data_IF_082024872495
#
_entry.id   IF_082024872495
#
_cell.length_a   1.000
_cell.length_b   1.000
_cell.length_c   1.000
_cell.angle_alpha   90.00
_cell.angle_beta   90.00
_cell.angle_gamma   90.00
#
_symmetry.space_group_name_H-M   'P 1'
#
loop_
_entity.id
_entity.type
_entity.pdbx_description
1 polymer ?
#
# COMPACT_ATOMS: atom_id res chain seq x y z
N UNK A 1 56.55 -17.42 31.77
CA UNK A 1 54.77 -18.21 31.56
C UNK A 1 54.98 -18.45 29.82
N UNK A 2 55.70 -19.53 29.86
CA UNK A 2 56.22 -19.98 28.58
C UNK A 2 54.44 -20.68 28.09
N UNK A 3 53.56 -19.97 27.27
CA UNK A 3 52.62 -20.93 26.53
C UNK A 3 52.91 -22.69 25.58
N UNK A 4 52.64 -23.75 26.12
CA UNK A 4 53.20 -24.77 26.06
C UNK A 4 52.84 -24.70 24.44
N UNK A 5 53.57 -25.13 23.72
CA UNK A 5 53.85 -24.79 22.16
C UNK A 5 52.93 -26.63 21.86
N UNK A 6 52.94 -27.55 22.07
CA UNK A 6 52.02 -28.89 22.06
C UNK A 6 50.89 -28.26 22.51
N UNK A 7 50.14 -27.51 23.59
CA UNK A 7 48.94 -27.44 23.74
C UNK A 7 48.26 -26.00 22.36
N UNK A 8 48.97 -25.09 22.44
CA UNK A 8 48.52 -24.31 20.75
C UNK A 8 48.58 -25.29 19.62
N UNK A 9 49.49 -26.40 19.82
CA UNK A 9 49.66 -27.10 18.05
C UNK A 9 48.09 -27.91 18.42
N UNK A 10 47.78 -28.84 19.64
CA UNK A 10 46.98 -29.00 19.61
C UNK A 10 45.40 -28.82 19.11
N UNK A 11 45.15 -27.47 19.92
CA UNK A 11 44.27 -26.54 19.63
C UNK A 11 43.97 -26.15 18.52
N UNK A 12 45.35 -26.01 17.75
CA UNK A 12 45.09 -25.77 16.00
C UNK A 12 44.58 -26.82 15.72
N UNK A 13 45.16 -28.11 15.24
CA UNK A 13 44.84 -29.25 14.85
C UNK A 13 43.04 -29.83 14.90
N UNK A 14 42.87 -29.19 15.73
CA UNK A 14 41.38 -29.72 16.37
C UNK A 14 40.23 -28.64 15.57
N UNK A 15 40.99 -27.54 15.22
CA UNK A 15 40.06 -26.44 14.16
C UNK A 15 39.85 -26.39 12.65
N UNK A 16 41.31 -27.29 12.14
CA UNK A 16 42.05 -27.06 10.94
C UNK A 16 40.44 -27.88 10.22
N UNK A 17 39.93 -29.35 10.71
CA UNK A 17 38.69 -30.02 9.97
C UNK A 17 37.17 -28.95 10.23
N UNK A 18 37.52 -27.99 10.57
CA UNK A 18 35.95 -27.32 11.01
C UNK A 18 36.29 -26.27 9.70
N UNK A 19 37.40 -25.53 9.38
CA UNK A 19 37.60 -24.38 8.44
C UNK A 19 37.54 -25.41 7.10
N UNK A 20 38.32 -26.70 7.40
CA UNK A 20 37.93 -26.99 5.31
C UNK A 20 36.05 -27.30 5.32
N UNK A 21 35.45 -28.04 6.29
CA UNK A 21 34.11 -27.80 6.13
C UNK A 21 33.37 -26.57 6.12
N UNK A 22 33.58 -25.21 6.53
CA UNK A 22 33.42 -24.17 6.28
C UNK A 22 33.56 -23.46 4.54
N UNK A 23 34.79 -24.20 4.51
CA UNK A 23 35.04 -24.02 3.16
C UNK A 23 34.47 -24.62 1.92
N UNK A 24 34.06 -25.70 2.37
CA UNK A 24 33.22 -26.48 1.69
C UNK A 24 32.20 -25.97 1.34
N UNK A 25 31.43 -25.37 2.37
CA UNK A 25 30.09 -25.02 2.39
C UNK A 25 29.93 -23.61 2.06
N UNK A 26 31.39 -23.08 1.55
CA UNK A 26 30.99 -21.44 1.04
C UNK A 26 30.50 -21.57 -0.38
N UNK A 27 31.77 -22.74 -1.04
CA UNK A 27 31.76 -23.41 -2.40
C UNK A 27 30.51 -23.90 -2.83
N UNK A 28 29.97 -24.90 -2.03
CA UNK A 28 28.96 -25.40 -2.22
C UNK A 28 27.53 -24.36 -2.09
N UNK A 29 27.47 -23.31 -1.66
CA UNK A 29 26.85 -22.10 -1.68
C UNK A 29 26.89 -21.16 -2.50
N UNK A 30 28.36 -21.01 -2.95
CA UNK A 30 28.71 -20.47 -4.29
C UNK A 30 28.12 -21.06 -5.53
N UNK A 31 28.01 -22.31 -5.45
CA UNK A 31 27.66 -23.62 -6.68
C UNK A 31 25.97 -22.78 -6.75
N UNK A 32 25.45 -23.56 -5.53
CA UNK A 32 24.36 -23.58 -5.33
C UNK A 32 23.43 -21.88 -5.92
N UNK A 33 23.88 -20.78 -5.57
CA UNK A 33 23.91 -19.35 -6.43
C UNK A 33 23.70 -19.05 -7.39
N UNK A 34 25.15 -19.69 -8.23
CA UNK A 34 25.21 -19.49 -9.92
C UNK A 34 24.10 -20.42 -10.24
N UNK A 35 23.62 -21.75 -9.71
CA UNK A 35 22.69 -22.54 -10.13
C UNK A 35 21.39 -22.10 -9.96
N UNK A 36 20.98 -21.41 -9.14
CA UNK A 36 19.47 -20.94 -8.87
C UNK A 36 19.33 -19.77 -10.20
N UNK A 37 20.16 -19.16 -10.69
CA UNK A 37 19.83 -18.35 -11.87
C UNK A 37 19.51 -18.88 -13.00
N UNK A 38 19.91 -20.43 -13.26
CA UNK A 38 20.11 -21.42 -14.31
C UNK A 38 18.28 -21.51 -14.24
N UNK A 39 18.33 -22.44 -13.02
CA UNK A 39 16.76 -22.41 -12.40
C UNK A 39 15.86 -21.38 -12.67
N UNK A 40 16.08 -20.54 -12.27
CA UNK A 40 14.77 -19.52 -12.73
C UNK A 40 14.82 -18.87 -14.25
N UNK A 41 15.99 -18.95 -14.55
CA UNK A 41 15.85 -18.72 -16.63
C UNK A 41 15.19 -19.96 -17.02
N UNK A 42 15.28 -21.23 -16.40
CA UNK A 42 14.18 -22.10 -17.08
C UNK A 42 13.01 -22.40 -16.76
N UNK A 43 12.78 -22.18 -15.36
CA UNK A 43 11.20 -21.88 -14.85
C UNK A 43 10.72 -20.98 -16.07
N UNK A 44 11.38 -19.65 -15.88
CA UNK A 44 11.00 -18.59 -16.97
C UNK A 44 10.69 -19.17 -17.97
N UNK A 45 11.32 -19.74 -19.15
CA UNK A 45 11.32 -20.30 -20.24
C UNK A 45 10.24 -21.41 -19.79
N UNK A 46 10.00 -22.09 -19.40
CA UNK A 46 8.90 -23.13 -19.50
C UNK A 46 7.62 -22.74 -19.29
N UNK A 47 7.57 -21.46 -18.36
CA UNK A 47 6.30 -21.07 -17.84
C UNK A 47 5.79 -19.49 -18.81
N UNK A 48 6.71 -19.57 -19.33
CA UNK A 48 6.69 -18.39 -20.95
C UNK A 48 5.76 -18.86 -22.20
N UNK A 49 5.63 -20.19 -22.19
CA UNK A 49 5.20 -20.53 -23.39
C UNK A 49 3.78 -21.35 -22.61
N UNK A 50 3.39 -21.16 -21.71
CA UNK A 50 2.01 -20.88 -20.90
C UNK A 50 1.41 -20.02 -20.19
N UNK A 51 1.94 -18.73 -20.46
CA UNK A 51 1.43 -17.71 -19.71
C UNK A 51 2.02 -15.85 -20.12
N UNK A 52 0.99 -15.80 -20.62
CA UNK A 52 1.22 -14.40 -21.63
C UNK A 52 0.84 -13.26 -21.06
N UNK A 53 1.54 -13.23 -19.45
CA UNK A 53 1.44 -12.23 -18.38
C UNK A 53 2.38 -11.49 -17.95
N UNK A 54 2.65 -9.81 -18.53
CA UNK A 54 3.79 -9.27 -18.54
C UNK A 54 4.07 -9.58 -16.71
N UNK A 55 3.06 -9.34 -16.11
CA UNK A 55 3.30 -9.58 -14.38
C UNK A 55 3.96 -10.94 -13.59
N UNK A 56 4.32 -11.91 -14.92
CA UNK A 56 5.05 -13.00 -14.20
C UNK A 56 6.60 -12.83 -14.77
N UNK A 57 6.94 -12.03 -15.87
CA UNK A 57 8.25 -12.13 -16.23
C UNK A 57 8.76 -10.93 -15.21
N UNK A 58 8.03 -10.21 -14.53
CA UNK A 58 8.16 -9.10 -13.45
C UNK A 58 8.86 -9.43 -12.31
N UNK A 59 7.87 -10.52 -11.55
CA UNK A 59 8.11 -11.21 -10.75
C UNK A 59 9.13 -12.27 -10.68
N UNK A 60 9.18 -13.25 -12.04
CA UNK A 60 10.24 -13.81 -11.85
C UNK A 60 11.91 -13.44 -11.89
N UNK A 61 11.55 -12.16 -12.88
CA UNK A 61 13.11 -11.20 -12.83
C UNK A 61 13.12 -10.09 -11.51
N UNK A 62 12.27 -9.85 -10.62
CA UNK A 62 12.63 -9.32 -9.15
C UNK A 62 13.22 -10.57 -8.75
N UNK A 63 12.63 -11.40 -8.54
CA UNK A 63 13.07 -12.37 -7.49
C UNK A 63 15.16 -13.23 -7.95
N UNK A 64 14.77 -13.03 -8.72
CA UNK A 64 16.47 -13.33 -9.26
C UNK A 64 17.50 -13.14 -8.84
N UNK A 65 17.64 -11.67 -7.94
CA UNK A 65 18.70 -10.97 -7.19
C UNK A 65 18.37 -11.65 -5.76
N UNK A 66 16.95 -11.60 -5.18
CA UNK A 66 16.57 -12.12 -3.14
C UNK A 66 17.31 -13.35 -3.28
N UNK A 67 16.67 -14.33 -4.52
CA UNK A 67 17.49 -15.92 -4.41
C UNK A 67 18.71 -15.89 -4.05
N UNK A 68 19.60 -15.48 -4.63
CA UNK A 68 21.55 -15.30 -4.78
C UNK A 68 21.56 -14.94 -3.25
N UNK A 69 20.86 -13.71 -2.76
CA UNK A 69 21.55 -13.19 -1.40
C UNK A 69 21.17 -14.39 -0.46
N UNK A 70 19.74 -14.69 -0.73
CA UNK A 70 19.46 -15.24 0.57
C UNK A 70 20.51 -16.66 0.84
N UNK A 71 20.32 -17.40 -0.73
CA UNK A 71 21.63 -18.74 -0.52
C UNK A 71 22.86 -18.19 -0.21
N UNK A 72 23.73 -16.99 -0.56
CA UNK A 72 24.55 -16.31 0.14
C UNK A 72 24.66 -16.52 1.85
N UNK A 73 23.77 -16.18 2.41
CA UNK A 73 23.35 -15.36 3.87
C UNK A 73 23.56 -16.88 4.26
N UNK A 74 22.60 -18.08 3.81
CA UNK A 74 22.62 -19.24 4.44
C UNK A 74 23.95 -19.50 4.58
N UNK A 75 24.54 -19.93 3.61
CA UNK A 75 25.91 -20.26 3.23
C UNK A 75 27.13 -19.94 4.52
N UNK A 76 27.23 -18.38 4.23
CA UNK A 76 27.81 -17.88 5.45
C UNK A 76 27.24 -18.29 6.72
N UNK A 77 25.73 -17.89 7.36
CA UNK A 77 25.78 -18.23 8.62
C UNK A 77 26.39 -19.85 8.95
N UNK A 78 25.77 -20.92 7.74
CA UNK A 78 26.35 -22.60 8.02
C UNK A 78 27.97 -22.36 8.12
N UNK A 79 28.60 -21.44 7.57
CA UNK A 79 29.93 -21.67 7.51
C UNK A 79 30.69 -20.51 8.52
N UNK A 80 30.13 -19.54 9.14
CA UNK A 80 30.35 -19.10 10.70
C UNK A 80 30.34 -20.12 12.00
N UNK A 81 29.30 -20.88 11.72
CA UNK A 81 28.79 -21.44 12.86
C UNK A 81 29.99 -22.86 12.72
N UNK A 82 30.45 -23.31 11.76
CA UNK A 82 31.55 -24.47 11.65
C UNK A 82 32.98 -23.91 12.40
N UNK A 83 33.09 -22.92 12.71
CA UNK A 83 34.41 -21.80 13.30
C UNK A 83 33.91 -21.19 14.75
N UNK A 84 32.75 -21.30 14.82
CA UNK A 84 32.39 -21.31 16.98
C UNK A 84 31.84 -19.76 16.92
N UNK A 85 31.93 -18.98 15.55
CA UNK A 85 31.30 -17.30 15.10
C UNK A 85 30.36 -17.62 14.76
N UNK A 86 29.35 -17.04 16.14
CA UNK A 86 27.84 -16.53 15.94
C UNK A 86 27.74 -15.27 15.33
N UNK A 87 27.34 -15.34 13.87
CA UNK A 87 26.97 -14.01 13.54
C UNK A 87 25.79 -14.10 12.30
N UNK A 88 24.68 -14.69 12.93
CA UNK A 88 23.46 -15.01 12.54
C UNK A 88 22.55 -13.58 12.55
N UNK A 89 23.15 -12.89 13.26
CA UNK A 89 22.03 -11.47 13.33
C UNK A 89 22.24 -10.86 12.57
N UNK A 90 23.83 -10.88 12.51
CA UNK A 90 24.66 -9.66 11.49
C UNK A 90 24.35 -10.29 10.10
N UNK A 91 24.43 -11.45 9.50
CA UNK A 91 24.49 -11.85 8.44
C UNK A 91 22.69 -11.70 8.07
N UNK A 92 21.73 -11.81 9.17
CA UNK A 92 19.86 -11.59 8.22
C UNK A 92 19.99 -9.99 8.18
N UNK A 93 20.68 -9.07 9.04
CA UNK A 93 20.70 -7.71 8.74
C UNK A 93 21.01 -7.50 7.66
N UNK A 94 22.15 -7.67 7.07
CA UNK A 94 23.16 -7.95 5.91
C UNK A 94 21.68 -8.26 4.68
N UNK A 95 21.75 -9.26 4.62
CA UNK A 95 20.52 -9.69 3.84
C UNK A 95 19.57 -8.96 4.10
N UNK A 96 18.25 -8.65 5.03
CA UNK A 96 17.28 -7.74 5.10
C UNK A 96 18.10 -6.48 4.33
N UNK A 97 19.21 -5.78 4.83
CA UNK A 97 19.26 -4.68 4.03
C UNK A 97 19.87 -4.74 2.24
N UNK A 98 19.97 -6.49 2.06
CA UNK A 98 20.48 -6.54 0.37
C UNK A 98 19.13 -6.84 -0.20
N UNK A 99 17.86 -6.44 0.43
CA UNK A 99 16.88 -7.32 0.22
C UNK A 99 15.78 -6.05 -0.11
N UNK A 100 16.12 -4.78 0.43
CA UNK A 100 15.64 -3.71 0.59
C UNK A 100 15.32 -3.03 -1.29
N UNK A 101 16.93 -3.20 -1.70
CA UNK A 101 16.79 -2.87 -3.36
C UNK A 101 16.03 -3.59 -4.33
N UNK A 102 15.70 -5.29 -4.33
CA UNK A 102 14.81 -5.94 -5.39
C UNK A 102 13.53 -5.59 -4.66
N UNK A 103 13.49 -5.58 -3.99
CA UNK A 103 11.74 -4.77 -3.35
C UNK A 103 11.26 -3.85 -3.62
N UNK A 104 12.00 -2.64 -3.61
CA UNK A 104 11.98 -1.52 -3.92
C UNK A 104 11.42 -1.32 -5.44
N UNK A 105 12.68 -2.35 -6.25
CA UNK A 105 12.69 -2.46 -7.60
C UNK A 105 11.19 -3.05 -7.98
N UNK A 106 10.57 -4.20 -7.37
CA UNK A 106 9.45 -4.69 -7.64
C UNK A 106 8.18 -3.63 -7.23
N UNK A 107 8.33 -3.11 -6.15
CA UNK A 107 6.90 -2.26 -6.08
C UNK A 107 6.74 -1.41 -6.91
N UNK A 108 8.16 -0.44 -6.81
CA UNK A 108 8.38 0.37 -8.36
C UNK A 108 7.58 -0.25 -9.95
N UNK A 109 8.22 -1.07 -10.30
CA UNK A 109 7.42 -2.25 -11.45
C UNK A 109 6.05 -2.26 -11.23
N UNK A 110 5.42 -2.75 -10.37
CA UNK A 110 4.24 -2.85 -9.78
C UNK A 110 3.33 -1.61 -10.08
N UNK A 111 3.87 -0.34 -9.09
CA UNK A 111 3.00 0.75 -8.80
C UNK A 111 3.27 1.61 -11.22
N UNK A 112 4.52 1.11 -11.59
CA UNK A 112 4.61 1.38 -12.81
C UNK A 112 3.10 1.07 -13.70
N UNK A 113 2.93 -0.28 -14.02
CA UNK A 113 2.11 -0.66 -14.37
C UNK A 113 0.73 -0.22 -14.33
N UNK A 114 0.50 -0.56 -12.82
CA UNK A 114 -0.02 0.06 -12.77
C UNK A 114 -1.10 1.12 -13.05
N UNK A 115 0.11 2.51 -12.94
CA UNK A 115 0.22 3.63 -13.49
C UNK A 115 -0.02 4.04 -15.28
N UNK A 116 0.30 2.70 -15.87
CA UNK A 116 -0.10 2.54 -17.40
C UNK A 116 -1.23 2.06 -17.44
N UNK A 117 -1.53 1.14 -16.78
CA UNK A 117 -2.94 0.27 -17.25
C UNK A 117 -3.96 0.77 -16.99
N UNK A 118 -4.47 1.65 -15.63
CA UNK A 118 -5.39 2.18 -14.76
C UNK A 118 -5.67 3.58 -14.84
N UNK A 119 -4.25 4.21 -14.18
CA UNK A 119 -4.26 5.76 -14.09
C UNK A 119 -4.57 6.54 -15.50
N UNK A 120 -3.46 6.42 -16.18
CA UNK A 120 -2.71 7.40 -17.60
C UNK A 120 -4.16 7.25 -18.81
N UNK A 121 -5.18 6.19 -17.98
CA UNK A 121 -6.10 5.59 -19.05
C UNK A 121 -7.60 6.75 -18.90
N UNK A 122 -7.27 7.34 -17.63
CA UNK A 122 -8.39 8.04 -16.62
C UNK A 122 -8.12 9.28 -17.18
N UNK A 123 -9.27 10.70 -17.45
CA UNK A 123 -8.95 11.82 -17.44
C UNK A 123 -9.14 12.37 -16.26
N UNK A 124 -8.40 11.97 -15.27
CA UNK A 124 -8.97 12.05 -13.66
C UNK A 124 -8.00 13.03 -12.97
N UNK A 125 -8.06 13.87 -12.06
CA UNK A 125 -7.52 14.56 -10.96
C UNK A 125 -6.49 13.47 -9.93
N UNK A 126 -6.85 11.97 -10.37
CA UNK A 126 -6.09 10.87 -9.51
C UNK A 126 -4.87 10.43 -10.40
N UNK A 127 -4.68 10.99 -12.10
CA UNK A 127 -3.65 10.56 -12.44
C UNK A 127 -1.90 11.62 -12.09
N UNK A 128 -2.54 13.09 -12.21
CA UNK A 128 -1.26 13.41 -12.09
C UNK A 128 -0.60 14.16 -10.53
N UNK A 129 -1.45 13.74 -9.92
CA UNK A 129 -0.96 14.07 -8.11
C UNK A 129 -1.23 13.27 -7.16
N UNK A 130 -2.24 12.37 -7.02
CA UNK A 130 -2.58 11.02 -6.05
C UNK A 130 -1.72 10.61 -6.47
N UNK A 131 -1.35 9.68 -7.92
CA UNK A 131 -0.61 8.91 -7.97
C UNK A 131 0.94 8.51 -7.63
N UNK A 132 1.50 9.60 -8.10
CA UNK A 132 3.04 9.79 -7.61
C UNK A 132 3.21 10.05 -6.07
N UNK A 133 2.15 10.21 -5.20
CA UNK A 133 2.07 10.88 -3.84
C UNK A 133 2.16 9.52 -3.37
N UNK A 134 1.15 8.38 -3.87
CA UNK A 134 0.60 7.56 -3.04
C UNK A 134 2.04 6.33 -3.63
N UNK A 135 2.68 6.41 -4.16
CA UNK A 135 4.09 5.67 -5.13
C UNK A 135 4.87 6.01 -3.92
N UNK A 136 5.29 7.68 -3.75
CA UNK A 136 6.51 7.89 -2.82
C UNK A 136 6.25 7.50 -1.46
N UNK A 137 4.60 7.26 -1.21
CA UNK A 137 4.62 7.09 0.72
C UNK A 137 4.59 5.21 0.29
N UNK A 138 4.56 4.36 -0.38
CA UNK A 138 4.73 2.99 -0.81
C UNK A 138 5.96 2.80 -0.45
N UNK A 139 6.88 3.66 -1.49
CA UNK A 139 8.16 3.20 -1.03
C UNK A 139 8.85 3.55 -0.20
N UNK A 140 8.68 4.61 0.64
CA UNK A 140 8.69 5.60 1.82
C UNK A 140 8.71 4.06 3.48
N UNK A 141 7.68 3.79 2.95
CA UNK A 141 7.17 2.91 3.86
C UNK A 141 7.97 1.69 4.13
N UNK A 142 8.98 0.96 2.54
CA UNK A 142 9.24 0.00 2.77
C UNK A 142 10.45 -0.11 3.15
N UNK A 143 11.32 1.59 2.88
CA UNK A 143 12.26 1.89 3.82
C UNK A 143 12.34 1.91 4.98
N UNK A 144 11.18 2.49 6.16
CA UNK A 144 10.74 2.48 7.26
C UNK A 144 10.53 1.34 7.49
N UNK A 145 10.11 0.39 7.14
CA UNK A 145 10.31 -0.89 7.55
C UNK A 145 11.47 -2.03 7.58
N UNK A 146 12.07 -1.47 6.57
CA UNK A 146 13.40 -2.34 6.68
C UNK A 146 14.19 -1.78 7.59
N UNK A 147 14.50 -0.65 8.02
CA UNK A 147 15.16 -0.49 9.20
C UNK A 147 14.68 -0.69 10.18
N UNK A 148 13.48 -0.70 10.61
CA UNK A 148 12.95 -1.29 11.62
C UNK A 148 13.61 -2.81 11.95
N UNK A 149 13.19 -3.48 10.71
CA UNK A 149 13.34 -5.20 10.94
C UNK A 149 15.15 -5.62 11.08
N UNK A 150 16.10 -4.80 10.13
CA UNK A 150 17.61 -4.60 10.57
C UNK A 150 17.90 -4.46 11.94
N UNK A 151 17.19 -3.08 13.00
CA UNK A 151 17.25 -2.79 14.16
C UNK A 151 16.88 -3.93 15.05
N UNK A 152 15.89 -4.46 14.95
CA UNK A 152 15.61 -5.35 15.98
C UNK A 152 16.23 -6.59 15.80
N UNK A 153 16.68 -6.82 14.93
CA UNK A 153 17.94 -8.15 14.39
C UNK A 153 19.09 -8.05 14.97
N UNK A 154 19.60 -6.71 15.14
CA UNK A 154 20.62 -6.00 15.92
C UNK A 154 20.80 -5.52 17.42
N UNK A 155 19.36 -6.44 17.68
CA UNK A 155 18.80 -6.38 19.28
C UNK A 155 18.68 -4.71 19.84
N UNK A 156 18.19 -4.26 19.09
CA UNK A 156 17.80 -2.66 19.66
C UNK A 156 16.09 -2.80 19.59
N UNK A 157 15.95 -2.43 20.70
CA UNK A 157 14.32 -2.41 21.03
C UNK A 157 13.69 -1.38 20.22
N UNK A 158 12.70 -2.21 19.48
CA UNK A 158 12.18 -1.28 18.53
C UNK A 158 10.52 -1.25 18.85
N UNK A 159 10.09 -1.76 19.90
CA UNK A 159 8.78 -1.66 20.08
C UNK A 159 8.96 0.31 20.56
N UNK A 160 9.88 1.03 21.42
CA UNK A 160 9.41 2.33 20.93
C UNK A 160 10.03 3.08 19.65
N UNK A 161 9.96 2.37 18.45
CA UNK A 161 9.92 3.34 17.45
C UNK A 161 8.76 2.30 16.88
N UNK A 162 8.16 1.41 16.91
CA UNK A 162 6.28 0.69 16.40
C UNK A 162 6.02 1.66 17.32
N UNK A 163 5.68 1.92 18.71
CA UNK A 163 4.73 2.63 19.12
C UNK A 163 4.37 3.98 19.07
N UNK A 164 6.03 4.96 18.83
CA UNK A 164 5.83 6.19 18.38
C UNK A 164 5.20 6.42 16.96
N UNK A 165 5.42 5.16 16.12
CA UNK A 165 4.56 5.52 14.50
C UNK A 165 3.32 5.03 14.88
N UNK A 166 2.72 4.14 15.59
CA UNK A 166 1.37 3.98 16.02
C UNK A 166 0.53 5.01 16.25
N UNK A 167 1.25 5.66 17.00
CA UNK A 167 0.58 7.13 17.86
C UNK A 167 0.73 7.94 16.51
N UNK A 168 1.83 8.01 15.80
CA UNK A 168 1.67 9.11 14.57
C UNK A 168 0.54 8.81 13.67
N UNK A 169 0.68 7.36 13.56
CA UNK A 169 -0.55 6.80 12.63
C UNK A 169 -1.76 7.15 12.73
N UNK A 170 -2.32 6.95 14.30
CA UNK A 170 -3.36 7.39 14.76
C UNK A 170 -3.73 8.74 14.42
N UNK A 171 -2.63 9.74 15.08
CA UNK A 171 -2.71 11.30 14.83
C UNK A 171 -2.73 11.47 13.06
N UNK A 172 -2.40 10.68 12.28
CA UNK A 172 -2.58 11.38 9.98
C UNK A 172 -4.16 10.59 10.10
N UNK A 173 -4.54 9.25 11.03
CA UNK A 173 -5.92 8.81 10.33
C UNK A 173 -6.72 9.74 10.99
N UNK A 174 -6.48 10.00 12.24
CA UNK A 174 -7.59 10.96 12.84
C UNK A 174 -8.22 12.77 12.01
N UNK A 175 -6.22 12.61 11.38
CA UNK A 175 -6.41 13.81 10.67
C UNK A 175 -7.36 13.91 9.20
N UNK A 176 -7.01 12.58 9.00
CA UNK A 176 -7.60 12.26 7.38
C UNK A 176 -9.52 12.04 7.34
N UNK A 177 -9.66 11.55 8.81
CA UNK A 177 -11.18 11.20 9.18
C UNK A 177 -12.22 11.58 8.52
N UNK A 178 -12.34 12.88 8.00
CA UNK A 178 -13.24 13.56 7.33
C UNK A 178 -13.40 13.52 5.96
N UNK A 179 -11.84 13.63 5.25
CA UNK A 179 -11.91 12.67 3.92
C UNK A 179 -12.06 11.69 3.81
N UNK A 180 -11.77 11.04 4.25
CA UNK A 180 -12.02 9.36 4.00
C UNK A 180 -13.70 9.22 4.40
N UNK A 181 -13.73 9.89 5.43
CA UNK A 181 -15.32 9.65 5.66
C UNK A 181 -16.01 10.21 4.08
N UNK A 182 -16.09 10.90 3.41
CA UNK A 182 -16.39 11.70 2.07
C UNK A 182 -16.33 10.85 0.82
N UNK A 183 -14.69 10.58 0.53
CA UNK A 183 -14.97 9.75 0.08
C UNK A 183 -15.72 8.27 -0.06
N UNK A 184 -15.18 7.53 0.64
CA UNK A 184 -16.44 6.32 1.25
C UNK A 184 -18.20 6.35 0.86
N UNK A 185 -18.60 7.71 1.83
CA UNK A 185 -19.44 8.14 0.87
C UNK A 185 -20.58 8.08 -0.69
N UNK A 186 -18.99 9.16 -0.98
CA UNK A 186 -19.26 9.13 -2.45
C UNK A 186 -18.98 7.90 -2.99
N UNK A 187 -18.04 6.87 -2.72
CA UNK A 187 -18.63 5.38 -3.33
C UNK A 187 -19.68 4.81 -3.25
N UNK A 188 -20.34 5.12 -2.18
CA UNK A 188 -21.45 4.21 -1.67
C UNK A 188 -22.65 4.67 -2.63
N UNK A 189 -22.69 6.43 -2.82
CA UNK A 189 -23.60 7.08 -3.52
C UNK A 189 -23.67 6.59 -5.15
N UNK A 190 -22.29 6.28 -5.54
CA UNK A 190 -22.64 6.26 -7.18
C UNK A 190 -22.59 4.39 -7.07
N UNK A 191 -22.25 3.42 -6.53
CA UNK A 191 -22.72 1.94 -6.02
C UNK A 191 -24.04 2.08 -6.30
N UNK A 192 -24.68 2.56 -5.10
CA UNK A 192 -26.13 2.12 -4.63
C UNK A 192 -27.09 3.10 -5.29
N UNK A 193 -26.67 4.29 -5.67
CA UNK A 193 -27.54 5.35 -6.56
C UNK A 193 -28.68 5.76 -5.70
N UNK A 194 -28.71 6.05 -4.44
CA UNK A 194 -30.14 6.62 -3.78
C UNK A 194 -30.47 7.53 -4.61
N UNK A 195 -29.73 8.31 -5.53
CA UNK A 195 -30.09 9.61 -6.80
C UNK A 195 -29.07 9.87 -8.12
N UNK A 196 -29.02 10.11 -8.73
CA UNK A 196 -28.40 9.94 -9.49
C UNK A 196 -28.38 11.82 -10.42
N UNK A 197 -27.36 11.95 -11.00
CA UNK A 197 -27.37 13.36 -11.74
C UNK A 197 -28.11 13.56 -12.65
N UNK A 198 -29.34 14.59 -12.44
CA UNK A 198 -30.42 15.09 -13.19
C UNK A 198 -31.44 15.10 -12.12
N UNK A 199 -31.56 13.92 -10.84
CA UNK A 199 -32.08 14.39 -10.18
C UNK A 199 -32.48 15.54 -8.95
N UNK A 200 -34.21 15.32 -8.52
CA UNK A 200 -34.24 16.57 -7.73
C UNK A 200 -34.08 16.07 -5.82
N UNK A 201 -33.19 16.28 -5.25
CA UNK A 201 -33.29 15.90 -4.07
C UNK A 201 -33.35 17.49 -2.84
N UNK A 202 -33.58 16.79 -1.78
CA UNK A 202 -34.04 17.63 -0.22
C UNK A 202 -32.22 18.40 -0.03
N UNK A 203 -32.21 19.58 -0.22
CA UNK A 203 -31.28 20.02 0.03
C UNK A 203 -30.66 20.62 0.97
N UNK A 204 -30.41 20.79 2.76
CA UNK A 204 -31.05 20.40 4.32
C UNK A 204 -30.45 21.60 3.97
N UNK A 205 -29.04 22.16 3.67
CA UNK A 205 -27.92 23.17 3.90
C UNK A 205 -28.01 24.24 2.87
N UNK A 206 -29.17 24.37 2.40
CA UNK A 206 -29.51 25.88 1.72
C UNK A 206 -29.69 26.98 2.56
N UNK A 207 -29.45 28.25 1.97
CA UNK A 207 -29.78 29.60 2.76
C UNK A 207 -30.85 29.50 3.13
N UNK A 208 -31.48 29.98 4.55
CA UNK A 208 -33.02 30.06 4.69
C UNK A 208 -33.91 30.54 3.75
N UNK A 209 -33.40 31.10 2.82
CA UNK A 209 -34.70 32.20 2.26
C UNK A 209 -34.59 31.59 0.76
N UNK A 210 -34.09 30.82 0.55
CA UNK A 210 -34.16 29.61 -0.40
C UNK A 210 -34.65 28.30 -0.81
N UNK A 211 -35.09 27.52 -2.17
CA UNK A 211 -35.69 26.38 -1.71
C UNK A 211 -34.51 25.62 -1.19
N UNK A 212 -35.62 24.74 -0.15
CA UNK A 212 -35.21 23.20 0.50
C UNK A 212 -34.94 22.47 -0.45
N UNK A 213 -35.02 22.23 -1.39
CA UNK A 213 -34.71 21.16 -2.71
C UNK A 213 -34.04 21.73 -4.10
N UNK A 214 -33.18 20.43 -5.20
CA UNK A 214 -32.51 21.45 -5.84
C UNK A 214 -31.94 19.90 -6.60
N UNK A 215 -31.48 20.70 -7.81
CA UNK A 215 -31.09 19.08 -8.77
C UNK A 215 -29.35 18.81 -8.67
N UNK A 216 -29.47 17.41 -8.63
CA UNK A 216 -27.81 17.20 -8.71
C UNK A 216 -27.43 17.48 -10.44
N UNK A 217 -26.30 18.49 -10.14
CA UNK A 217 -25.57 18.28 -11.23
C UNK A 217 -24.48 17.61 -11.42
N UNK A 218 -23.63 17.17 -10.26
CA UNK A 218 -22.77 16.23 -10.78
C UNK A 218 -22.20 15.86 -9.36
N UNK A 219 -22.00 14.54 -9.20
CA UNK A 219 -21.11 13.43 -8.27
C UNK A 219 -20.39 13.08 -8.36
N UNK A 220 -19.15 13.95 -7.23
CA UNK A 220 -17.92 14.03 -7.33
C UNK A 220 -17.59 13.05 -6.03
N UNK A 221 -15.96 12.77 -6.44
CA UNK A 221 -15.85 11.74 -5.31
C UNK A 221 -15.80 12.15 -3.73
N UNK A 222 -15.62 13.59 -3.37
CA UNK A 222 -16.02 14.22 -2.14
C UNK A 222 -17.27 14.78 -1.88
N UNK A 223 -17.43 15.10 -2.75
CA UNK A 223 -18.77 16.27 -2.75
C UNK A 223 -19.69 16.41 -3.51
N UNK A 224 -20.80 16.17 -3.64
CA UNK A 224 -22.02 16.54 -4.24
C UNK A 224 -22.31 18.30 -4.61
N UNK A 225 -22.65 18.33 -5.80
CA UNK A 225 -23.03 19.55 -6.74
C UNK A 225 -24.29 19.42 -6.35
N UNK A 226 -24.96 20.49 -6.29
CA UNK A 226 -26.50 20.35 -6.54
C UNK A 226 -26.97 22.01 -6.51
N UNK A 227 -28.02 22.24 -7.60
CA UNK A 227 -28.62 23.60 -7.93
C UNK A 227 -29.96 24.00 -7.36
N UNK A 228 -29.58 25.00 -6.90
CA UNK A 228 -31.61 25.22 -6.26
C UNK A 228 -31.75 25.80 -7.19
N UNK A 229 -33.33 25.90 -6.91
CA UNK A 229 -34.53 26.79 -7.82
C UNK A 229 -33.79 28.28 -8.18
N UNK A 230 -33.28 28.65 -7.09
CA UNK A 230 -33.03 30.14 -7.42
C UNK A 230 -31.26 30.11 -7.97
N UNK A 231 -31.00 29.07 -8.64
CA UNK A 231 -29.90 29.03 -9.43
C UNK A 231 -28.71 29.37 -8.73
N UNK A 232 -28.23 28.35 -7.53
CA UNK A 232 -27.13 28.53 -6.50
C UNK A 232 -26.74 27.14 -6.66
N UNK A 233 -25.35 27.59 -6.56
CA UNK A 233 -24.56 26.47 -6.43
C UNK A 233 -24.15 25.67 -5.39
N UNK A 234 -24.83 24.93 -4.51
CA UNK A 234 -24.58 23.81 -3.33
C UNK A 234 -23.41 22.86 -3.63
N UNK A 235 -22.50 22.97 -2.89
CA UNK A 235 -21.10 22.01 -2.97
C UNK A 235 -21.16 21.20 -1.63
N UNK A 236 -21.48 20.24 -1.74
CA UNK A 236 -22.31 19.80 -0.45
C UNK A 236 -20.83 18.36 0.11
N UNK A 237 -20.37 18.31 1.22
CA UNK A 237 -19.85 17.06 1.54
C UNK A 237 -20.37 15.90 1.32
N UNK A 238 -19.84 14.71 0.48
CA UNK A 238 -20.89 13.80 0.51
C UNK A 238 -21.35 12.36 1.72
N UNK A 239 -20.23 12.84 2.86
CA UNK A 239 -20.53 12.22 4.12
C UNK A 239 -21.38 12.74 5.09
N UNK A 240 -22.10 14.27 4.56
CA UNK A 240 -23.00 14.94 5.22
C UNK A 240 -24.46 14.66 4.61
N UNK A 241 -24.45 14.60 3.33
CA UNK A 241 -25.40 13.63 2.23
C UNK A 241 -26.24 12.72 2.91
N UNK A 242 -24.97 11.48 2.98
CA UNK A 242 -24.86 10.04 3.37
C UNK A 242 -25.61 10.39 5.39
N UNK A 243 -25.49 10.88 5.69
CA UNK A 243 -25.84 11.23 7.08
C UNK A 243 -27.85 11.76 7.91
N UNK A 244 -27.84 11.69 6.58
CA UNK A 244 -29.36 12.45 6.89
C UNK A 244 -30.39 11.17 5.76
N UNK A 245 -31.05 11.09 6.04
CA UNK A 245 -32.68 10.76 5.21
C UNK A 245 -32.46 11.29 3.84
N UNK A 246 -32.33 10.64 2.40
CA UNK A 246 -32.03 11.14 1.52
C UNK A 246 -33.45 11.06 0.79
N UNK A 247 -34.18 12.25 0.51
CA UNK A 247 -35.19 12.36 0.03
C UNK A 247 -35.21 12.73 -1.15
N UNK A 248 -35.85 12.40 -2.82
CA UNK A 248 -35.68 11.97 -4.33
C UNK A 248 -37.18 12.03 -4.46
N UNK A 249 -36.97 13.70 -4.96
CA UNK A 249 -38.41 14.05 -5.69
C UNK A 249 -38.91 13.60 -6.72
N UNK A 250 -37.58 13.14 -7.62
CA UNK A 250 -38.02 12.25 -9.13
C UNK A 250 -37.56 11.14 -9.09
N UNK A 251 -37.30 10.31 -7.99
CA UNK A 251 -37.21 8.92 -8.73
C UNK A 251 -38.12 8.08 -9.14
N UNK A 252 -39.36 8.60 -8.32
CA UNK A 252 -40.73 7.91 -8.90
C UNK A 252 -41.16 8.52 -10.07
N UNK A 253 -41.52 9.51 -10.28
CA UNK A 253 -42.17 10.44 -11.11
C UNK A 253 -41.86 11.74 -10.93
N UNK A 254 -42.05 12.41 -12.52
CA UNK A 254 -41.79 13.90 -12.13
C UNK A 254 -42.62 14.48 -11.63
N UNK A 255 -43.49 13.84 -11.59
CA UNK A 255 -44.82 14.61 -10.80
C UNK A 255 -45.24 15.17 -9.26
N UNK A 256 -44.93 16.63 -9.11
CA UNK A 256 -45.14 16.83 -8.03
C UNK A 256 -46.54 17.27 -7.55
N UNK A 257 -46.73 17.04 -6.02
CA UNK A 257 -47.76 17.47 -5.19
C UNK A 257 -47.76 18.92 -4.78
N UNK A 258 -48.33 19.70 -5.27
CA UNK A 258 -48.51 21.00 -4.61
C UNK A 258 -50.18 21.05 -3.71
N UNK A 259 -49.84 21.54 -2.57
CA UNK A 259 -51.25 21.77 -1.45
C UNK A 259 -51.19 22.78 -1.65
N UNK A 260 -51.54 23.83 -2.09
CA UNK A 260 -52.38 24.96 -1.56
C UNK A 260 -53.39 25.52 -0.62
N UNK A 261 -53.16 26.04 0.45
CA UNK A 261 -53.58 26.20 1.71
C UNK A 261 -54.63 27.79 1.23
N UNK A 262 -56.28 27.86 1.07
CA UNK A 262 -56.57 28.69 0.46
C UNK A 262 -57.31 28.88 2.05
N UNK A 263 -56.85 30.25 2.53
CA UNK A 263 -57.57 30.72 3.66
C UNK A 263 -59.30 31.65 2.80
N UNK A 264 -59.58 31.48 3.56
CA UNK A 264 -60.81 32.32 3.70
C UNK A 264 -61.20 33.26 4.52
N UNK A 265 -61.63 34.62 4.32
CA UNK A 265 -61.47 35.89 5.16
C UNK A 265 -63.03 35.39 5.57
N UNK A 266 -63.79 35.18 7.24
CA UNK A 266 -64.56 35.48 7.66
C UNK A 266 -64.89 37.03 8.65
N UNK A 267 -65.37 38.07 7.55
CA UNK A 267 -65.52 39.34 7.66
C UNK A 267 -66.43 39.82 6.80
N UNK A 268 -67.70 39.73 6.72
CA UNK A 268 -68.17 40.34 5.47
C UNK A 268 -69.31 41.66 6.32
#
# INVERSE_FOLDING_TARGET
MFLDVQAIQAEVLKFLPNVLIAIGILIAGHIAAKSSRRILKWIKKVFAEKTESDFDNMVLDALRKPTRYVIYSIAVILALEQVGINARNVVTAVLIISLVRPISELVQAVMQKIERDYVKQTKSMLDDTIFPLFNKTVLFSVYVLAIIIVLDQLGINVLTFIAGMGIAGLAIGLAAKDTLANIIAGIFIIIDRPFVVGDRIEAWSAPKQSSTWGDVMDIGLRSTKIRTTDNILLVIPNSEIARRDIINYTAISPDIRVRVPVGIAYSA
#
